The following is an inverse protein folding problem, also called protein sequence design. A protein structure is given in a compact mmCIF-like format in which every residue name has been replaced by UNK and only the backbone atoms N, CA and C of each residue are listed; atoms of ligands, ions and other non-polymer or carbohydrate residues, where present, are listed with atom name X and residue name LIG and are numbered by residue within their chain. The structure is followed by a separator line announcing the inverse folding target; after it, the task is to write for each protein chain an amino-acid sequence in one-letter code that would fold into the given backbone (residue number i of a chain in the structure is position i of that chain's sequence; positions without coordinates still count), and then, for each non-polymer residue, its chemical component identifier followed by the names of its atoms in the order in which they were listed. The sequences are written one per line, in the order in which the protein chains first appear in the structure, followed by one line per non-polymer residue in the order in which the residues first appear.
data_IF_296294877745
#
_entry.id   IF_296294877745
#
_cell.length_a   1.000
_cell.length_b   1.000
_cell.length_c   1.000
_cell.angle_alpha   90.00
_cell.angle_beta   90.00
_cell.angle_gamma   90.00
#
_symmetry.space_group_name_H-M   'P 1'
#
loop_
_entity.id
_entity.type
_entity.pdbx_description
1 polymer ?
#
# COMPACT_ATOMS: atom_id res chain seq x y z
N UNK A 1 32.02 15.32 31.69
CA UNK A 1 32.45 16.40 31.82
C UNK A 1 32.19 17.80 31.06
N UNK A 2 32.26 18.94 31.41
CA UNK A 2 31.89 20.15 31.36
C UNK A 2 32.98 21.08 30.06
N UNK A 3 33.46 21.13 29.10
CA UNK A 3 33.99 22.08 28.36
C UNK A 3 33.52 23.78 28.12
N UNK A 4 34.54 24.36 28.27
CA UNK A 4 34.32 26.03 28.01
C UNK A 4 34.26 26.05 27.13
N UNK A 5 33.37 26.95 26.01
CA UNK A 5 33.25 27.32 24.40
C UNK A 5 33.39 28.99 25.16
N UNK A 6 34.27 29.29 24.12
CA UNK A 6 34.05 31.33 24.00
C UNK A 6 33.72 31.47 22.62
N UNK A 7 32.52 32.29 22.71
CA UNK A 7 32.03 32.97 21.29
C UNK A 7 31.59 34.18 21.63
N UNK A 8 31.43 34.82 20.26
CA UNK A 8 31.11 35.90 20.20
C UNK A 8 29.40 36.11 19.92
N UNK A 9 28.37 36.93 20.44
CA UNK A 9 27.15 36.69 20.39
C UNK A 9 26.83 38.38 19.89
N UNK A 10 25.76 38.38 18.89
CA UNK A 10 24.88 39.85 18.50
C UNK A 10 24.63 40.25 20.16
N UNK A 11 24.49 41.50 20.14
CA UNK A 11 24.34 41.99 21.49
C UNK A 11 22.34 41.39 21.97
N UNK A 12 21.50 41.51 20.72
CA UNK A 12 19.87 41.19 20.92
C UNK A 12 20.06 39.92 21.60
N UNK A 13 21.04 38.49 20.93
CA UNK A 13 20.76 37.41 21.60
C UNK A 13 21.79 37.47 22.81
N UNK A 14 22.76 38.17 23.22
CA UNK A 14 22.97 38.12 24.36
C UNK A 14 21.81 38.40 25.10
N UNK A 15 21.15 39.58 25.19
CA UNK A 15 20.37 40.16 26.10
C UNK A 15 18.97 38.95 26.41
N UNK A 16 18.84 38.07 25.31
CA UNK A 16 18.04 37.10 24.97
C UNK A 16 18.21 35.93 26.23
N UNK A 17 19.83 35.61 26.00
CA UNK A 17 20.17 34.71 26.89
C UNK A 17 20.63 35.28 28.39
N UNK A 18 21.14 36.10 28.55
CA UNK A 18 20.63 36.81 30.02
C UNK A 18 19.10 36.96 30.56
N UNK A 19 18.48 36.88 30.05
CA UNK A 19 17.22 37.34 30.37
C UNK A 19 16.62 35.91 30.74
N UNK A 20 16.78 35.05 29.94
CA UNK A 20 16.28 33.23 30.01
C UNK A 20 17.39 32.95 31.28
N UNK A 21 18.57 32.99 31.01
CA UNK A 21 19.39 32.71 32.47
C UNK A 21 18.84 33.40 33.51
N UNK A 22 18.36 34.25 33.93
CA UNK A 22 17.32 34.46 35.17
C UNK A 22 16.14 34.34 35.11
N UNK A 23 16.00 33.31 35.09
CA UNK A 23 14.75 32.65 35.59
C UNK A 23 15.14 31.27 36.77
N UNK A 24 14.26 31.04 37.82
CA UNK A 24 15.06 30.04 38.58
C UNK A 24 15.23 28.64 37.98
N UNK A 25 16.28 28.27 38.34
CA UNK A 25 16.32 26.79 37.70
C UNK A 25 17.38 26.72 36.87
N UNK A 26 17.14 27.89 36.08
CA UNK A 26 18.25 28.12 34.44
C UNK A 26 19.35 28.93 34.98
N UNK A 27 20.47 28.10 33.93
CA UNK A 27 21.63 29.67 34.09
C UNK A 27 21.79 29.76 32.48
N UNK A 28 22.46 30.68 32.08
CA UNK A 28 23.11 31.03 31.21
C UNK A 28 23.80 29.91 30.20
N UNK A 29 24.49 29.10 30.62
CA UNK A 29 25.08 28.16 30.16
C UNK A 29 24.24 27.16 29.97
N UNK A 30 22.89 26.68 30.65
CA UNK A 30 22.02 25.74 30.33
C UNK A 30 21.57 26.27 29.47
N UNK A 31 21.25 27.26 28.87
CA UNK A 31 20.10 27.87 27.95
C UNK A 31 21.56 27.63 27.12
N UNK A 32 22.04 27.94 26.87
CA UNK A 32 23.24 27.92 25.35
C UNK A 32 23.53 26.17 25.36
N UNK A 33 23.69 25.32 26.01
CA UNK A 33 23.53 24.05 25.64
C UNK A 33 22.40 23.63 25.40
N UNK A 34 21.44 24.03 25.86
CA UNK A 34 20.08 23.44 25.24
C UNK A 34 19.79 24.11 23.83
N UNK A 35 20.24 25.43 23.51
CA UNK A 35 20.22 26.30 22.23
C UNK A 35 20.93 25.26 21.17
N UNK A 36 22.40 24.79 21.68
CA UNK A 36 22.72 24.00 20.78
C UNK A 36 22.60 22.29 20.51
N UNK A 37 22.46 22.12 21.47
CA UNK A 37 21.65 20.58 20.96
C UNK A 37 20.58 20.89 20.53
N UNK A 38 19.88 21.49 20.25
CA UNK A 38 18.46 22.27 19.19
C UNK A 38 19.06 21.71 18.07
N UNK A 39 20.06 23.51 18.00
CA UNK A 39 20.99 22.96 16.53
C UNK A 39 21.19 21.97 15.82
N UNK A 40 21.77 20.97 16.47
CA UNK A 40 22.53 19.98 16.59
C UNK A 40 21.64 18.84 15.84
N UNK A 41 20.33 18.94 16.59
CA UNK A 41 19.35 18.08 16.28
C UNK A 41 18.44 18.59 14.77
N UNK A 42 18.33 19.78 14.61
CA UNK A 42 17.50 20.33 13.97
C UNK A 42 17.79 19.36 12.23
N UNK A 43 19.19 19.63 12.05
CA UNK A 43 19.96 18.62 11.08
C UNK A 43 19.66 17.42 10.85
N UNK A 44 19.77 16.73 11.98
CA UNK A 44 19.07 15.13 11.88
C UNK A 44 17.52 14.85 11.37
N UNK A 45 16.83 15.95 11.99
CA UNK A 45 15.73 15.91 12.32
C UNK A 45 15.28 16.44 10.63
N UNK A 46 15.46 17.48 10.19
CA UNK A 46 15.12 18.07 8.45
C UNK A 46 15.67 16.92 7.92
N UNK A 47 16.34 16.19 7.85
CA UNK A 47 17.18 14.56 7.18
C UNK A 47 16.03 13.79 7.05
N UNK A 48 15.29 13.21 8.66
CA UNK A 48 14.20 12.35 8.92
C UNK A 48 13.11 12.80 8.17
N UNK A 49 12.64 14.15 8.49
CA UNK A 49 11.36 15.13 7.88
C UNK A 49 11.73 14.79 6.10
N UNK A 50 12.60 15.09 5.54
CA UNK A 50 13.21 14.43 3.79
C UNK A 50 12.64 13.64 3.84
N UNK A 51 13.13 12.23 3.90
CA UNK A 51 12.79 11.31 4.01
C UNK A 51 11.36 10.52 4.13
N UNK A 52 10.73 11.41 4.87
CA UNK A 52 9.09 10.98 5.34
C UNK A 52 8.27 11.45 4.38
N UNK A 53 8.41 13.09 4.03
CA UNK A 53 7.88 13.55 2.68
C UNK A 53 7.94 12.68 1.38
N UNK A 54 9.40 12.15 1.31
CA UNK A 54 9.20 11.26 -0.10
C UNK A 54 8.73 9.44 0.17
N UNK A 55 8.39 8.94 1.49
CA UNK A 55 7.96 8.16 1.46
C UNK A 55 6.21 8.11 1.78
N UNK A 56 6.06 9.62 1.80
CA UNK A 56 4.58 9.80 1.95
C UNK A 56 4.31 10.80 0.49
N UNK A 57 5.40 10.95 -0.26
CA UNK A 57 5.25 10.90 -2.00
C UNK A 57 5.03 9.71 -2.83
N UNK A 58 5.74 9.07 -1.96
CA UNK A 58 5.70 7.36 -2.73
C UNK A 58 4.26 6.62 -2.55
N UNK A 59 3.35 6.50 -1.49
CA UNK A 59 2.37 6.06 -0.73
C UNK A 59 1.37 6.73 -1.97
N UNK A 60 0.95 8.56 -1.83
CA UNK A 60 0.47 9.26 -2.60
C UNK A 60 0.09 8.47 -4.12
N UNK A 61 1.57 8.52 -4.72
CA UNK A 61 1.59 7.50 -6.30
C UNK A 61 0.90 6.02 -6.54
N UNK A 62 1.32 5.68 -4.97
CA UNK A 62 0.73 4.06 -5.06
C UNK A 62 -0.69 4.21 -5.34
N UNK A 63 -1.14 4.73 -4.09
CA UNK A 63 -2.60 5.32 -4.10
C UNK A 63 -3.39 5.71 -5.14
N UNK A 64 -2.53 7.22 -5.85
CA UNK A 64 -3.15 7.53 -7.18
C UNK A 64 -3.14 5.94 -8.44
N UNK A 65 -2.33 5.19 -8.02
CA UNK A 65 -2.23 4.13 -9.35
C UNK A 65 -3.33 2.74 -8.93
N UNK A 66 -3.84 2.46 -7.62
CA UNK A 66 -4.79 1.82 -7.32
C UNK A 66 -6.02 2.26 -7.51
N UNK A 67 -6.67 3.45 -7.71
CA UNK A 67 -7.29 4.74 -8.06
C UNK A 67 -7.63 4.01 -9.67
N UNK A 68 -6.66 4.21 -10.28
CA UNK A 68 -7.05 3.75 -11.36
C UNK A 68 -7.21 2.63 -12.05
N UNK A 69 -7.02 1.52 -11.05
CA UNK A 69 -6.47 -0.02 -11.16
C UNK A 69 -7.88 0.07 -10.92
N UNK A 70 -8.62 -0.03 -10.18
CA UNK A 70 -9.56 0.03 -9.24
C UNK A 70 -10.98 0.60 -10.00
N UNK A 71 -10.50 1.49 -11.27
CA UNK A 71 -11.89 2.44 -11.91
C UNK A 71 -11.57 1.16 -13.09
N UNK A 72 -10.35 0.81 -13.60
CA UNK A 72 -10.66 -0.32 -14.71
C UNK A 72 -11.36 -1.77 -14.55
N UNK A 73 -11.29 -1.86 -13.02
CA UNK A 73 -11.98 -2.98 -12.34
C UNK A 73 -13.41 -2.75 -12.44
N UNK A 74 -14.06 -1.70 -12.23
CA UNK A 74 -14.96 -1.82 -12.07
C UNK A 74 -15.99 -1.53 -13.43
N UNK A 75 -15.01 -0.77 -14.12
CA UNK A 75 -15.24 -1.12 -15.97
C UNK A 75 -15.71 -2.60 -16.91
N UNK A 76 -14.26 -3.21 -16.34
CA UNK A 76 -14.49 -4.67 -15.93
C UNK A 76 -15.71 -5.11 -15.97
N UNK A 77 -16.07 -5.21 -14.56
CA UNK A 77 -17.15 -5.60 -13.57
C UNK A 77 -18.31 -5.55 -14.35
N UNK A 78 -18.07 -4.37 -14.92
CA UNK A 78 -19.71 -3.97 -15.47
C UNK A 78 -19.87 -4.47 -16.92
N UNK A 79 -18.89 -4.91 -17.38
CA UNK A 79 -18.71 -5.41 -18.81
C UNK A 79 -19.10 -6.67 -18.38
N UNK A 80 -18.74 -7.54 -17.64
CA UNK A 80 -18.58 -8.98 -17.49
C UNK A 80 -20.06 -9.18 -16.98
N UNK A 81 -21.08 -7.95 -16.10
CA UNK A 81 -22.59 -8.01 -15.57
C UNK A 81 -23.41 -7.87 -16.97
N UNK A 82 -22.64 -6.74 -18.15
CA UNK A 82 -23.58 -6.83 -18.73
C UNK A 82 -23.52 -7.98 -20.14
N UNK A 83 -22.19 -8.43 -20.46
CA UNK A 83 -22.09 -9.96 -20.82
C UNK A 83 -23.07 -10.75 -20.83
N UNK A 84 -23.33 -11.39 -19.20
CA UNK A 84 -23.81 -12.53 -18.57
C UNK A 84 -25.72 -12.30 -18.65
N UNK A 85 -25.83 -10.56 -18.45
CA UNK A 85 -27.56 -10.12 -18.86
C UNK A 85 -27.87 -10.19 -20.46
N UNK A 86 -26.21 -10.18 -21.47
CA UNK A 86 -27.32 -10.47 -23.11
C UNK A 86 -27.06 -11.70 -23.88
N UNK A 87 -26.12 -12.56 -22.70
CA UNK A 87 -25.91 -14.35 -23.03
C UNK A 87 -26.87 -15.02 -22.41
N UNK A 88 -27.36 -14.30 -21.04
CA UNK A 88 -28.22 -14.96 -20.52
C UNK A 88 -29.28 -15.75 -21.68
N UNK A 89 -29.32 -17.17 -21.50
CA UNK A 89 -31.10 -17.46 -22.09
C UNK A 89 -32.12 -17.02 -21.18
N UNK A 90 -33.57 -16.63 -21.60
CA UNK A 90 -34.45 -17.08 -20.67
C UNK A 90 -34.79 -18.12 -19.72
N UNK A 91 -35.10 -17.56 -18.41
CA UNK A 91 -35.62 -19.40 -17.63
C UNK A 91 -36.44 -19.25 -17.32
N UNK A 92 -37.33 -20.55 -17.14
CA UNK A 92 -38.78 -20.30 -16.29
C UNK A 92 -38.11 -20.12 -14.57
N UNK A 93 -39.11 -20.18 -13.86
CA UNK A 93 -38.67 -19.76 -12.46
C UNK A 93 -37.83 -21.06 -11.39
N UNK A 94 -38.34 -22.38 -12.16
CA UNK A 94 -37.97 -23.72 -11.87
C UNK A 94 -36.37 -23.72 -12.54
N UNK A 95 -35.94 -23.53 -13.74
CA UNK A 95 -34.77 -23.53 -14.22
C UNK A 95 -33.89 -22.30 -13.30
N UNK A 96 -34.43 -21.27 -12.93
CA UNK A 96 -33.83 -20.43 -12.40
C UNK A 96 -32.99 -20.33 -10.53
N UNK A 97 -34.42 -21.26 -9.91
CA UNK A 97 -33.82 -21.95 -8.65
C UNK A 97 -33.41 -22.92 -8.76
N UNK A 98 -33.34 -23.67 -9.99
CA UNK A 98 -32.40 -24.76 -10.22
C UNK A 98 -31.07 -24.25 -10.44
N UNK A 99 -30.95 -23.27 -11.08
CA UNK A 99 -29.24 -22.69 -11.84
C UNK A 99 -28.63 -22.35 -10.37
N UNK A 100 -29.55 -21.32 -9.46
CA UNK A 100 -29.11 -20.71 -8.28
C UNK A 100 -28.56 -21.34 -7.12
N UNK A 101 -29.55 -23.37 -7.08
CA UNK A 101 -28.83 -23.89 -6.31
C UNK A 101 -27.85 -24.65 -7.13
N UNK A 102 -27.11 -24.87 -8.40
CA UNK A 102 -26.13 -24.95 -8.64
C UNK A 102 -25.10 -24.25 -8.66
N UNK A 103 -25.25 -23.20 -8.76
CA UNK A 103 -24.53 -22.40 -8.38
C UNK A 103 -23.53 -22.19 -6.98
N UNK A 104 -24.59 -21.68 -6.28
CA UNK A 104 -24.50 -21.86 -4.63
C UNK A 104 -23.04 -23.12 -4.22
N UNK A 105 -23.34 -24.23 -4.66
CA UNK A 105 -22.74 -25.21 -4.72
C UNK A 105 -21.22 -24.86 -5.26
N UNK A 106 -21.55 -24.92 -6.69
CA UNK A 106 -19.67 -24.63 -7.25
C UNK A 106 -19.59 -23.43 -6.31
N UNK A 107 -20.18 -22.32 -6.50
CA UNK A 107 -19.38 -21.45 -5.62
C UNK A 107 -18.63 -21.54 -4.30
N UNK A 108 -19.16 -22.24 -3.61
CA UNK A 108 -19.38 -22.93 -2.19
C UNK A 108 -17.23 -23.70 -2.21
N UNK A 109 -17.39 -24.58 -3.69
CA UNK A 109 -16.61 -25.38 -3.34
C UNK A 109 -15.09 -24.43 -4.02
N UNK A 110 -15.47 -23.57 -5.07
CA UNK A 110 -14.44 -22.20 -5.76
C UNK A 110 -14.21 -21.60 -4.16
N UNK A 111 -14.68 -20.86 -3.40
CA UNK A 111 -14.13 -20.74 -2.12
C UNK A 111 -13.57 -21.39 -0.98
N UNK A 112 -13.86 -22.49 -1.37
CA UNK A 112 -12.75 -23.41 -0.51
C UNK A 112 -11.55 -23.34 -1.19
N UNK A 113 -11.62 -24.03 -2.45
CA UNK A 113 -10.23 -23.84 -3.00
C UNK A 113 -9.40 -22.44 -3.10
N UNK A 114 -10.34 -21.55 -3.44
CA UNK A 114 -9.39 -20.23 -2.97
C UNK A 114 -8.81 -20.16 -1.52
N UNK A 115 -9.36 -20.47 -0.18
CA UNK A 115 -9.24 -20.74 1.07
C UNK A 115 -8.37 -20.99 1.02
N UNK A 116 -7.84 -22.58 0.84
CA UNK A 116 -6.70 -23.69 1.17
C UNK A 116 -5.70 -22.79 0.36
N UNK A 117 -5.54 -22.16 -0.44
CA UNK A 117 -4.66 -22.14 -1.70
C UNK A 117 -4.26 -20.42 -1.00
N UNK A 118 -4.64 -19.66 -0.38
CA UNK A 118 -4.20 -18.32 0.26
C UNK A 118 -3.53 -18.56 1.57
N UNK A 119 -4.30 -20.24 2.14
CA UNK A 119 -3.61 -20.77 3.60
C UNK A 119 -2.63 -21.05 3.21
N UNK A 120 -1.97 -21.41 1.94
CA UNK A 120 -0.41 -22.07 1.46
C UNK A 120 0.41 -21.40 1.18
N UNK A 121 0.20 -19.90 1.14
CA UNK A 121 1.09 -18.57 1.15
C UNK A 121 0.98 -18.46 -0.46
N UNK A 122 0.99 -19.57 -1.69
CA UNK A 122 1.30 -19.28 -2.96
C UNK A 122 0.62 -18.01 -3.54
N UNK A 123 1.20 -17.73 -4.19
CA UNK A 123 0.96 -16.42 -4.89
C UNK A 123 0.20 -16.72 -6.58
N UNK A 124 -0.89 -16.30 -6.48
CA UNK A 124 -1.97 -16.16 -7.70
C UNK A 124 -1.44 -16.21 -9.53
N UNK A 125 -0.21 -14.88 -9.30
CA UNK A 125 0.57 -14.57 -10.57
C UNK A 125 1.38 -15.39 -10.97
N UNK A 126 2.37 -15.83 -9.93
CA UNK A 126 3.44 -16.81 -10.24
C UNK A 126 3.16 -18.23 -11.31
N UNK A 127 1.96 -18.76 -10.78
CA UNK A 127 1.38 -20.09 -11.11
C UNK A 127 0.81 -19.93 -12.64
N UNK A 128 -0.33 -18.64 -12.68
CA UNK A 128 -1.54 -18.34 -13.69
C UNK A 128 -0.39 -18.33 -14.73
N UNK A 129 0.61 -17.80 -14.51
CA UNK A 129 1.51 -17.44 -15.86
C UNK A 129 2.40 -18.93 -16.08
N UNK A 130 2.23 -19.77 -15.32
CA UNK A 130 3.14 -21.23 -15.83
C UNK A 130 2.31 -22.29 -16.33
N UNK A 131 0.67 -22.07 -15.41
CA UNK A 131 -0.07 -22.74 -16.52
C UNK A 131 -0.93 -22.27 -17.89
N UNK A 132 -0.80 -21.30 -17.90
CA UNK A 132 -1.32 -20.41 -19.23
C UNK A 132 0.16 -20.23 -20.56
N UNK A 133 1.39 -20.92 -19.91
CA UNK A 133 2.21 -21.18 -21.00
C UNK A 133 0.98 -22.76 -21.56
N UNK A 134 0.70 -22.44 -22.32
CA UNK A 134 0.12 -23.34 -23.39
C UNK A 134 1.66 -23.93 -23.49
N UNK A 135 1.92 -25.67 -23.78
CA UNK A 135 2.88 -26.48 -24.47
C UNK A 135 2.04 -26.34 -25.64
N UNK A 136 2.94 -26.53 -27.07
CA UNK A 136 2.39 -26.53 -28.15
C UNK A 136 2.05 -28.09 -28.19
N UNK A 137 2.49 -29.16 -27.24
CA UNK A 137 1.58 -30.44 -27.16
C UNK A 137 -0.03 -30.39 -26.81
N UNK A 138 -0.60 -29.42 -25.98
CA UNK A 138 -1.60 -29.36 -25.28
C UNK A 138 -2.59 -29.27 -26.50
N UNK A 139 -2.19 -28.11 -27.33
CA UNK A 139 -2.92 -27.99 -28.78
C UNK A 139 -3.19 -29.13 -29.79
N UNK A 140 -2.34 -30.03 -29.75
CA UNK A 140 -2.12 -31.29 -30.52
C UNK A 140 -3.31 -32.46 -30.25
N UNK A 141 -3.67 -32.32 -28.94
CA UNK A 141 -4.96 -33.45 -28.27
C UNK A 141 -6.24 -32.84 -28.53
N UNK A 142 -6.47 -31.42 -29.01
CA UNK A 142 -7.91 -31.14 -29.32
C UNK A 142 -8.29 -32.03 -31.29
N UNK A 143 -6.86 -32.31 -31.72
CA UNK A 143 -7.74 -32.54 -32.86
C UNK A 143 -7.59 -33.81 -33.19
N UNK A 144 -7.48 -34.96 -32.48
CA UNK A 144 -7.80 -36.06 -32.40
C UNK A 144 -9.29 -36.48 -31.65
N UNK A 145 -9.70 -35.92 -31.77
CA UNK A 145 -11.02 -36.38 -31.05
C UNK A 145 -12.42 -36.04 -31.35
N UNK A 146 -12.04 -35.84 -33.40
CA UNK A 146 -13.29 -35.73 -34.08
C UNK A 146 -13.23 -37.47 -34.78
N UNK A 147 -13.43 -38.20 -34.37
CA UNK A 147 -13.83 -39.57 -35.23
C UNK A 147 -15.21 -39.93 -34.64
#
# INVERSE_FOLDING_TARGET
MKHRLIAYVGGELHSKVVAAGSKPGQSQSAVIEMALKAYFSLALDHARESGMIRRQDDILRALARIERDQQAHMEMTDLVAWYELLFSPPMTDEQIHAAIAATKKRHAQFRKAVQDRLGSGRRLLGEALADAVFSEDDFVSMQDTRQ
#
